data_IF_287607082237
#
_entry.id   IF_287607082237
#
_cell.length_a   1.000
_cell.length_b   1.000
_cell.length_c   1.000
_cell.angle_alpha   90.00
_cell.angle_beta   90.00
_cell.angle_gamma   90.00
#
_symmetry.space_group_name_H-M   'P 1'
#
loop_
_entity.id
_entity.type
_entity.pdbx_description
1 polymer ?
#
# COMPACT_ATOMS: atom_id res chain seq x y z
N UNK A 1 1.79 -11.96 -16.35
CA UNK A 1 1.83 -12.60 -14.60
C UNK A 1 1.57 -11.12 -13.91
N UNK A 2 1.25 -10.92 -12.82
CA UNK A 2 1.20 -10.22 -11.66
C UNK A 2 2.10 -9.72 -11.20
N UNK A 3 3.17 -8.20 -11.40
CA UNK A 3 4.07 -7.61 -11.42
C UNK A 3 3.79 -6.21 -10.39
N UNK A 4 3.92 -6.85 -9.02
CA UNK A 4 3.96 -5.85 -7.75
C UNK A 4 4.74 -5.75 -7.11
N UNK A 5 5.67 -4.33 -6.67
CA UNK A 5 6.77 -4.94 -5.98
C UNK A 5 6.80 -5.73 -4.46
N UNK A 6 7.92 -6.35 -3.61
CA UNK A 6 8.05 -6.95 -2.53
C UNK A 6 6.95 -5.60 -1.09
N UNK A 7 7.52 -4.38 -1.79
CA UNK A 7 7.30 -3.14 -0.79
C UNK A 7 5.65 -2.78 -1.53
N UNK A 8 4.77 -3.40 -2.33
CA UNK A 8 2.94 -2.92 -2.31
C UNK A 8 3.46 -1.95 -3.97
N UNK A 9 4.83 -1.53 -4.34
CA UNK A 9 4.49 -0.47 -5.41
C UNK A 9 4.07 -1.11 -6.65
N UNK A 10 3.44 -0.61 -7.75
CA UNK A 10 3.37 -1.47 -8.98
C UNK A 10 4.11 -1.44 -9.97
N UNK A 11 4.55 -2.67 -11.00
CA UNK A 11 5.47 -2.45 -11.89
C UNK A 11 5.81 -1.41 -12.38
N UNK A 12 7.12 -0.79 -12.80
CA UNK A 12 7.26 0.69 -13.15
C UNK A 12 9.16 0.75 -13.34
N UNK A 13 9.68 2.17 -13.58
CA UNK A 13 11.29 2.43 -13.41
C UNK A 13 11.18 3.71 -12.82
N UNK A 14 12.46 4.11 -12.83
CA UNK A 14 13.06 5.75 -12.55
C UNK A 14 12.93 6.24 -13.57
N UNK A 15 12.69 7.17 -13.80
CA UNK A 15 12.84 8.44 -14.22
C UNK A 15 14.00 9.02 -13.42
N UNK A 16 15.46 9.19 -14.38
CA UNK A 16 16.67 10.24 -13.39
C UNK A 16 16.74 11.56 -14.56
N UNK A 17 16.47 12.74 -14.00
CA UNK A 17 17.22 13.51 -14.31
C UNK A 17 18.22 14.51 -14.06
N UNK A 18 19.50 14.49 -14.88
CA UNK A 18 20.90 14.86 -14.48
C UNK A 18 21.19 15.92 -15.13
N UNK A 19 21.50 16.98 -14.11
CA UNK A 19 22.11 18.20 -14.90
C UNK A 19 23.48 18.54 -14.20
N UNK A 20 24.68 18.30 -14.53
CA UNK A 20 26.06 17.90 -14.33
C UNK A 20 26.45 17.38 -13.18
N UNK A 21 26.46 17.53 -11.84
CA UNK A 21 26.77 16.76 -10.96
C UNK A 21 25.26 16.72 -10.25
N UNK A 22 24.38 17.34 -10.49
CA UNK A 22 23.06 16.66 -9.49
C UNK A 22 21.97 15.67 -10.27
N UNK A 23 21.58 15.49 -9.71
CA UNK A 23 20.33 14.63 -10.15
C UNK A 23 19.25 14.51 -9.20
N UNK A 24 18.04 13.76 -9.99
CA UNK A 24 16.71 14.19 -9.50
C UNK A 24 16.38 12.53 -10.37
N UNK A 25 15.14 12.10 -9.39
CA UNK A 25 15.25 10.74 -9.83
C UNK A 25 13.08 10.85 -9.08
N UNK A 26 12.39 10.04 -9.93
CA UNK A 26 11.06 9.71 -9.84
C UNK A 26 10.53 8.64 -10.43
N UNK A 27 9.86 7.93 -8.90
CA UNK A 27 9.44 6.51 -9.80
C UNK A 27 7.94 6.87 -10.92
N UNK A 28 7.91 6.23 -12.00
CA UNK A 28 6.84 6.07 -13.10
C UNK A 28 5.95 4.32 -13.14
N UNK A 29 5.08 4.62 -12.50
CA UNK A 29 3.94 3.52 -12.68
C UNK A 29 4.00 3.00 -14.28
N UNK A 30 3.90 1.73 -14.46
CA UNK A 30 3.50 1.42 -15.93
C UNK A 30 2.08 2.41 -16.20
N UNK A 31 1.45 1.70 -15.35
CA UNK A 31 -0.32 2.19 -15.15
C UNK A 31 -0.70 3.35 -14.76
N UNK A 32 -0.13 4.26 -13.90
CA UNK A 32 -0.50 5.57 -13.69
C UNK A 32 0.20 6.58 -14.09
N UNK A 33 -0.24 7.85 -14.19
CA UNK A 33 0.41 8.94 -13.96
C UNK A 33 1.45 8.98 -12.88
N UNK A 34 3.07 10.12 -13.65
CA UNK A 34 3.95 9.94 -13.02
C UNK A 34 3.56 10.79 -11.43
N UNK A 35 2.41 11.54 -11.02
CA UNK A 35 2.29 12.11 -9.82
C UNK A 35 1.56 11.02 -8.97
N UNK A 36 1.21 10.06 -9.34
CA UNK A 36 0.79 8.83 -8.59
C UNK A 36 1.70 8.27 -7.87
N UNK A 37 2.39 8.54 -6.76
CA UNK A 37 3.35 7.86 -5.51
C UNK A 37 2.90 7.62 -4.62
N UNK A 38 1.74 7.45 -3.83
CA UNK A 38 1.38 6.29 -3.14
C UNK A 38 -0.06 5.95 -3.66
N UNK A 39 -0.47 4.88 -2.24
CA UNK A 39 -1.79 3.84 -2.38
C UNK A 39 -2.13 3.82 -1.20
N UNK A 40 -3.53 3.94 -0.81
CA UNK A 40 -4.12 4.53 0.39
C UNK A 40 -5.11 3.39 0.47
N UNK A 41 -5.48 2.73 1.65
CA UNK A 41 -6.08 1.37 2.31
C UNK A 41 -6.61 1.69 3.39
N UNK A 42 -7.87 1.51 3.44
CA UNK A 42 -9.32 1.82 4.31
C UNK A 42 -9.19 0.51 5.41
N UNK A 43 -8.47 0.25 6.29
CA UNK A 43 -8.19 -0.99 7.12
C UNK A 43 -9.62 -1.72 7.48
N UNK A 44 -10.77 -0.80 7.76
CA UNK A 44 -12.05 -1.29 7.83
C UNK A 44 -12.51 -1.58 7.38
N UNK A 45 -11.86 -1.54 5.70
CA UNK A 45 -12.84 -2.00 4.32
C UNK A 45 -12.06 -3.53 4.05
N UNK A 46 -10.98 -4.12 5.01
CA UNK A 46 -9.66 -5.27 4.61
C UNK A 46 -9.83 -6.15 5.42
N UNK A 47 -10.38 -7.45 4.73
CA UNK A 47 -10.47 -8.66 5.51
C UNK A 47 -9.71 -9.61 4.28
N UNK A 48 -8.69 -10.06 4.48
CA UNK A 48 -7.87 -10.89 3.79
C UNK A 48 -7.78 -12.89 4.18
N UNK A 49 -9.01 -13.59 3.57
CA UNK A 49 -9.02 -14.86 4.33
C UNK A 49 -8.82 -15.40 2.61
N UNK A 50 -8.73 -16.61 2.98
CA UNK A 50 -8.32 -17.52 2.05
C UNK A 50 -9.97 -17.66 0.82
N UNK A 51 -11.14 -17.79 1.83
CA UNK A 51 -12.06 -18.28 0.43
C UNK A 51 -12.04 -16.85 -0.21
N UNK A 52 -11.47 -15.73 0.07
CA UNK A 52 -12.17 -14.53 -0.56
C UNK A 52 -10.95 -14.67 -1.96
N UNK A 53 -9.49 -14.97 -1.48
CA UNK A 53 -8.35 -14.63 -2.57
C UNK A 53 -7.07 -16.05 -2.87
N UNK A 54 -7.99 -17.08 -2.37
CA UNK A 54 -6.90 -17.97 -2.98
C UNK A 54 -8.22 -18.97 -3.68
N UNK A 55 -7.75 -19.57 -4.47
CA UNK A 55 -8.58 -20.25 -5.66
C UNK A 55 -9.16 -21.55 -5.00
N UNK A 56 -10.16 -22.00 -5.26
CA UNK A 56 -11.18 -22.62 -4.73
C UNK A 56 -10.76 -24.48 -4.89
N UNK A 57 -9.84 -24.66 -5.72
CA UNK A 57 -9.24 -25.64 -6.29
C UNK A 57 -7.71 -25.93 -6.04
N UNK A 58 -7.88 -24.75 -5.12
CA UNK A 58 -6.26 -24.89 -4.37
C UNK A 58 -6.27 -25.82 -3.07
N UNK A 59 -5.05 -26.80 -2.66
CA UNK A 59 -5.45 -27.44 -1.38
C UNK A 59 -5.39 -26.60 -0.04
N UNK A 60 -6.10 -27.04 1.28
CA UNK A 60 -5.92 -26.85 2.12
C UNK A 60 -4.86 -26.31 2.87
N UNK A 61 -3.62 -26.93 2.64
CA UNK A 61 -2.01 -26.70 2.90
C UNK A 61 -1.61 -25.16 2.09
N UNK A 62 -2.34 -24.60 1.09
CA UNK A 62 -2.11 -23.48 0.59
C UNK A 62 -2.91 -22.34 0.67
N UNK A 63 -4.51 -22.81 1.33
CA UNK A 63 -5.32 -21.94 2.47
C UNK A 63 -4.72 -21.21 3.62
N UNK A 64 -4.02 -22.53 4.48
CA UNK A 64 -3.79 -22.37 5.56
C UNK A 64 -2.22 -21.14 5.59
N UNK A 65 -1.63 -21.50 4.49
CA UNK A 65 -0.14 -20.84 4.14
C UNK A 65 -0.53 -19.47 3.91
N UNK A 66 -1.55 -19.22 3.17
CA UNK A 66 -2.16 -17.55 2.60
C UNK A 66 -2.76 -17.12 4.42
N UNK A 67 -3.74 -17.65 4.77
CA UNK A 67 -3.99 -17.22 6.02
C UNK A 67 -2.62 -16.74 7.53
N UNK A 68 -1.86 -17.93 7.82
CA UNK A 68 -0.76 -17.12 8.36
C UNK A 68 0.19 -16.38 7.55
N UNK A 69 0.17 -16.14 6.50
CA UNK A 69 0.99 -15.32 5.84
C UNK A 69 -0.15 -13.65 5.95
N UNK A 70 -1.07 -13.61 5.67
CA UNK A 70 -2.27 -12.55 6.18
C UNK A 70 -2.21 -11.81 7.72
N UNK A 71 -1.58 -12.72 8.44
CA UNK A 71 -1.66 -12.16 9.76
C UNK A 71 -2.66 -11.28 10.30
N UNK A 72 -2.69 -10.53 10.75
CA UNK A 72 -3.65 -9.38 11.15
C UNK A 72 -5.03 -8.73 10.19
N UNK A 73 -3.86 -9.10 8.93
CA UNK A 73 -5.12 -9.02 7.88
C UNK A 73 -6.16 -9.37 7.62
N UNK A 74 -6.35 -10.92 7.88
CA UNK A 74 -7.35 -11.81 8.36
C UNK A 74 -8.53 -11.01 8.98
N UNK A 75 -8.38 -10.34 10.24
CA UNK A 75 -9.38 -10.47 10.84
C UNK A 75 -10.02 -9.04 10.55
N UNK A 76 -11.37 -8.62 10.69
CA UNK A 76 -12.18 -7.59 10.67
C UNK A 76 -11.36 -6.33 11.84
N UNK A 77 -11.13 -5.38 10.93
CA UNK A 77 -11.10 -4.21 12.05
C UNK A 77 -11.81 -3.24 11.95
N UNK A 78 -12.03 -2.61 13.25
CA UNK A 78 -13.08 -1.34 13.22
C UNK A 78 -12.07 -0.26 14.14
N UNK A 79 -10.97 -0.07 13.84
CA UNK A 79 -9.99 0.66 14.54
C UNK A 79 -9.93 2.20 14.02
N UNK A 80 -10.79 2.64 12.38
CA UNK A 80 -10.16 3.64 12.14
C UNK A 80 -9.56 3.40 11.12
N UNK A 81 -8.13 2.69 10.75
CA UNK A 81 -6.99 3.16 10.53
C UNK A 81 -6.76 3.27 8.94
N UNK A 82 -6.17 3.61 8.55
CA UNK A 82 -5.76 4.15 7.05
C UNK A 82 -4.38 3.38 7.10
N UNK A 83 -4.38 3.06 5.94
CA UNK A 83 -2.51 2.65 5.64
C UNK A 83 -2.32 3.25 4.49
N UNK A 84 -1.06 3.75 4.25
CA UNK A 84 -0.47 4.66 3.03
C UNK A 84 0.66 4.07 2.50
N UNK A 85 0.82 3.32 1.62
CA UNK A 85 1.92 2.83 0.89
C UNK A 85 2.50 3.52 0.09
N UNK A 86 4.19 4.47 0.30
CA UNK A 86 4.69 5.60 -0.62
C UNK A 86 5.42 4.30 -1.30
N UNK A 87 5.67 4.46 -2.71
CA UNK A 87 6.36 3.84 -3.32
C UNK A 87 7.73 4.42 -3.41
N UNK A 88 8.73 4.11 -3.42
CA UNK A 88 9.89 4.65 -3.54
C UNK A 88 10.90 5.05 -2.44
N UNK A 89 9.62 5.17 -1.27
CA UNK A 89 10.33 5.85 -0.46
C UNK A 89 11.09 5.76 0.63
N UNK A 90 11.67 7.30 1.04
CA UNK A 90 13.26 7.22 1.49
C UNK A 90 13.08 8.55 2.73
N UNK A 91 14.00 8.62 3.73
CA UNK A 91 13.76 8.97 5.00
C UNK A 91 13.42 10.61 4.95
N UNK A 92 13.89 11.27 3.50
CA UNK A 92 13.67 12.83 3.49
C UNK A 92 12.37 12.97 3.05
N UNK A 93 11.63 12.28 2.87
CA UNK A 93 10.16 12.26 2.19
C UNK A 93 9.35 12.44 3.63
N UNK A 94 8.25 13.66 3.11
CA UNK A 94 7.07 13.86 4.67
C UNK A 94 5.90 13.54 4.03
N UNK A 95 5.35 12.99 5.29
CA UNK A 95 3.63 12.48 5.07
C UNK A 95 2.60 13.33 6.16
N UNK A 96 1.86 14.02 5.88
CA UNK A 96 1.40 15.27 6.38
C UNK A 96 -0.50 14.54 6.00
N UNK A 97 -1.24 13.94 7.13
CA UNK A 97 -2.27 14.10 6.99
C UNK A 97 -3.28 14.39 7.65
N UNK A 98 -4.35 15.41 7.38
CA UNK A 98 -5.04 16.00 7.92
C UNK A 98 -6.65 15.59 8.13
N UNK A 99 -7.60 15.59 8.96
CA UNK A 99 -9.07 15.48 9.07
C UNK A 99 -9.41 16.55 9.53
N UNK A 100 -10.33 17.60 8.69
CA UNK A 100 -11.39 18.24 8.96
C UNK A 100 -10.14 19.52 9.66
N UNK A 101 -9.25 19.49 8.83
CA UNK A 101 -8.06 21.01 9.09
C UNK A 101 -7.13 20.29 10.04
N UNK A 102 -7.52 19.27 11.07
CA UNK A 102 -6.40 18.79 12.33
C UNK A 102 -5.46 17.90 11.42
N UNK A 103 -4.19 18.02 12.37
CA UNK A 103 -3.55 16.89 11.54
C UNK A 103 -3.29 15.75 12.33
N UNK A 104 -2.95 14.71 12.12
CA UNK A 104 -2.96 13.57 12.50
C UNK A 104 -1.77 12.97 12.78
N UNK A 105 -1.48 12.35 14.13
CA UNK A 105 0.07 11.71 13.88
C UNK A 105 0.01 10.48 12.97
N UNK A 106 1.23 10.68 11.87
CA UNK A 106 1.66 9.22 11.49
C UNK A 106 2.33 8.53 12.12
N UNK A 107 2.53 7.17 11.84
CA UNK A 107 3.28 6.31 12.23
C UNK A 107 3.88 5.75 11.10
N UNK A 108 5.44 5.09 11.24
CA UNK A 108 5.53 4.32 10.06
C UNK A 108 5.61 3.06 10.86
N UNK A 109 5.10 2.00 9.83
CA UNK A 109 4.88 0.29 10.40
C UNK A 109 5.83 -0.15 9.56
N UNK A 110 5.79 -1.56 9.89
CA UNK A 110 6.92 -2.75 9.66
C UNK A 110 5.75 -3.68 9.33
N UNK A 111 5.03 -3.85 8.06
CA UNK A 111 4.14 -4.66 7.58
C UNK A 111 4.03 -5.31 6.59
N UNK A 112 3.16 -6.69 5.81
CA UNK A 112 2.89 -6.75 4.63
C UNK A 112 2.05 -6.10 3.96
N UNK A 113 2.46 -5.65 2.71
CA UNK A 113 1.59 -4.80 1.71
C UNK A 113 0.10 -5.61 1.34
N UNK A 114 -0.88 -5.22 1.61
CA UNK A 114 -1.68 -6.47 1.37
C UNK A 114 -2.51 -6.97 -0.11
N UNK A 115 -1.93 -6.48 -1.03
CA UNK A 115 -2.15 -6.40 -2.33
C UNK A 115 -1.03 -7.22 -2.85
N UNK A 116 0.18 -7.56 -2.30
CA UNK A 116 1.22 -8.02 -2.44
C UNK A 116 1.25 -9.39 -1.96
N UNK A 117 0.49 -9.40 -0.55
CA UNK A 117 0.09 -10.69 -0.35
C UNK A 117 -1.17 -11.57 -1.26
N UNK A 118 -1.96 -10.92 -1.72
CA UNK A 118 -3.03 -11.14 -2.60
C UNK A 118 -2.19 -11.99 -3.95
N UNK A 119 -1.39 -11.09 -4.01
CA UNK A 119 -0.45 -12.26 -5.28
C UNK A 119 0.28 -12.91 -5.33
N UNK A 120 1.17 -12.69 -3.86
CA UNK A 120 2.13 -14.28 -4.15
C UNK A 120 1.19 -15.39 -2.73
N UNK A 121 0.96 -14.95 -2.74
CA UNK A 121 0.38 -15.84 -1.47
C UNK A 121 -0.98 -16.64 -1.86
N UNK A 122 -1.90 -15.65 -2.53
CA UNK A 122 -3.37 -16.01 -2.66
C UNK A 122 -3.08 -16.38 -3.90
N UNK A 123 -2.68 -15.58 -4.99
CA UNK A 123 -3.03 -16.10 -6.69
C UNK A 123 -2.19 -17.11 -7.46
N UNK A 124 -1.00 -16.88 -6.86
CA UNK A 124 -0.14 -17.41 -7.40
C UNK A 124 0.84 -18.29 -6.05
N UNK A 125 0.12 -19.29 -4.84
CA UNK A 125 0.57 -20.19 -3.73
C UNK A 125 1.87 -20.93 -4.18
N UNK A 126 2.84 -21.10 -3.78
CA UNK A 126 3.64 -22.35 -4.13
C UNK A 126 4.68 -21.25 -5.33
N UNK A 127 4.88 -20.01 -5.93
CA UNK A 127 5.47 -19.70 -6.85
C UNK A 127 6.83 -19.40 -6.49
N UNK A 128 7.31 -19.63 -5.40
CA UNK A 128 8.55 -19.43 -4.76
C UNK A 128 9.15 -18.13 -4.13
N UNK A 129 7.91 -17.37 -4.39
CA UNK A 129 8.59 -15.81 -3.82
C UNK A 129 7.58 -15.63 -2.79
N UNK A 130 8.55 -15.70 -1.27
CA UNK A 130 8.02 -14.94 -0.15
C UNK A 130 7.40 -13.90 0.06
N UNK A 131 6.27 -13.38 0.95
CA UNK A 131 5.99 -12.24 1.21
C UNK A 131 6.41 -12.08 2.51
N UNK A 132 7.30 -10.49 2.54
CA UNK A 132 7.99 -10.09 3.41
C UNK A 132 7.71 -8.66 4.09
N UNK A 133 7.93 -8.34 5.48
CA UNK A 133 7.41 -6.94 5.86
C UNK A 133 7.92 -5.82 4.63
N UNK A 134 7.54 -4.71 4.55
CA UNK A 134 8.00 -3.64 3.89
C UNK A 134 7.99 -2.36 4.99
N UNK A 135 8.73 -1.35 5.11
CA UNK A 135 8.70 -0.15 5.62
C UNK A 135 8.23 0.97 5.06
N UNK A 136 7.96 0.95 3.71
CA UNK A 136 6.84 1.88 2.99
C UNK A 136 5.72 2.45 3.63
N UNK A 137 5.65 1.68 4.22
CA UNK A 137 3.79 1.61 4.73
C UNK A 137 3.69 2.59 6.08
N UNK A 138 2.90 3.28 6.19
CA UNK A 138 2.48 4.42 6.83
C UNK A 138 0.90 4.24 7.47
N UNK A 139 0.47 4.93 8.78
CA UNK A 139 -0.47 4.27 9.45
C UNK A 139 -1.15 5.47 10.47
N UNK A 140 -2.12 6.25 9.95
CA UNK A 140 -3.03 7.20 10.82
C UNK A 140 -4.47 6.25 11.31
N UNK A 141 -4.71 6.94 12.42
CA UNK A 141 -6.04 6.70 12.92
C UNK A 141 -6.83 7.52 12.34
N UNK A 142 -8.00 8.00 12.10
CA UNK A 142 -8.90 8.34 11.63
C UNK A 142 -9.89 8.78 12.66
N UNK A 143 -10.99 9.68 13.39
CA UNK A 143 -11.51 10.09 14.25
C UNK A 143 -13.00 8.93 14.22
N UNK A 144 -13.32 8.90 12.84
CA UNK A 144 -14.82 8.07 12.59
C UNK A 144 -14.18 7.00 11.10
N UNK A 145 -14.94 6.15 10.87
CA UNK A 145 -15.20 5.05 9.97
C UNK A 145 -15.20 5.73 8.28
N UNK A 146 -15.97 6.90 8.20
CA UNK A 146 -16.63 7.49 7.30
C UNK A 146 -15.95 9.38 7.33
N UNK A 147 -15.06 9.15 8.27
CA UNK A 147 -14.06 10.58 7.84
C UNK A 147 -13.04 10.60 6.96
N UNK A 148 -13.69 11.90 5.50
CA UNK A 148 -12.32 11.98 4.92
C UNK A 148 -10.90 12.71 5.33
N UNK A 149 -10.06 12.30 4.93
CA UNK A 149 -8.69 12.78 5.44
C UNK A 149 -8.08 12.80 3.57
N UNK A 150 -7.14 14.35 4.10
CA UNK A 150 -6.04 14.74 3.13
C UNK A 150 -5.35 14.78 3.13
N UNK A 151 -4.32 13.94 2.32
CA UNK A 151 -3.16 13.11 2.34
C UNK A 151 -2.27 13.98 1.34
N UNK A 152 -0.98 14.23 2.11
CA UNK A 152 -0.27 14.99 1.45
C UNK A 152 1.09 14.52 1.44
N UNK A 153 1.86 14.07 0.19
CA UNK A 153 2.98 13.05 1.00
C UNK A 153 4.12 13.83 0.01
N UNK A 154 4.94 14.47 0.23
CA UNK A 154 6.48 15.43 -0.26
C UNK A 154 7.69 14.74 -0.40
N UNK A 155 8.26 14.56 -1.48
CA UNK A 155 9.30 13.63 -1.46
C UNK A 155 11.09 14.98 -1.24
N UNK A 156 11.97 14.13 -1.64
CA UNK A 156 13.03 14.85 -1.13
C UNK A 156 13.57 16.20 -2.04
N UNK A 157 12.69 16.16 -3.53
CA UNK A 157 13.06 16.86 -4.49
C UNK A 157 11.89 18.14 -3.92
N UNK A 158 10.85 18.41 -3.35
CA UNK A 158 9.81 18.83 -3.25
C UNK A 158 8.66 18.62 -3.72
N UNK A 159 8.62 17.84 -4.49
CA UNK A 159 7.38 17.54 -5.49
C UNK A 159 6.26 16.99 -4.33
N UNK A 160 5.18 17.31 -5.00
CA UNK A 160 3.64 16.80 -3.90
C UNK A 160 2.92 16.09 -4.39
N UNK A 161 2.57 14.89 -3.77
CA UNK A 161 1.44 14.31 -3.96
C UNK A 161 -0.05 13.97 -3.34
N UNK A 162 -1.09 14.39 -3.72
CA UNK A 162 -1.83 14.03 -2.56
C UNK A 162 -3.16 13.79 -3.00
N UNK A 163 -3.96 13.22 -2.32
CA UNK A 163 -4.77 12.28 -2.16
C UNK A 163 -6.40 12.89 -1.09
N UNK A 164 -7.40 13.00 -1.72
CA UNK A 164 -8.44 13.32 -0.82
C UNK A 164 -9.08 11.49 -0.77
N UNK A 165 -8.85 11.25 0.64
CA UNK A 165 -9.22 9.97 0.79
C UNK A 165 -10.60 10.07 1.45
N UNK A 166 -11.77 9.67 0.63
CA UNK A 166 -13.49 9.54 1.04
C UNK A 166 -13.25 8.14 1.79
N UNK A 167 -14.22 8.22 2.86
CA UNK A 167 -13.99 6.54 3.65
C UNK A 167 -15.76 6.20 3.84
N UNK A 168 -16.24 5.02 3.90
CA UNK A 168 -15.64 4.04 3.47
C UNK A 168 -14.94 4.15 2.31
N UNK A 169 -13.25 3.63 1.85
CA UNK A 169 -12.81 3.11 0.67
C UNK A 169 -12.71 1.45 0.80
N UNK A 170 -13.22 1.33 -0.97
CA UNK A 170 -13.53 -0.70 -0.93
C UNK A 170 -11.95 -0.65 -1.11
N UNK A 171 -11.91 -1.78 -0.59
CA UNK A 171 -10.18 -2.72 -1.49
C UNK A 171 -10.98 -3.14 -2.88
N UNK A 172 -10.13 -3.20 -3.47
CA UNK A 172 -10.14 -3.80 -5.00
C UNK A 172 -8.64 -4.27 -5.33
N UNK A 173 -8.63 -5.59 -5.63
CA UNK A 173 -7.14 -6.13 -5.51
C UNK A 173 -6.59 -5.50 -7.12
N UNK A 174 -7.67 -5.58 -7.90
CA UNK A 174 -7.14 -4.96 -9.43
C UNK A 174 -6.70 -3.48 -9.16
N UNK A 175 -6.51 -3.14 -8.33
CA UNK A 175 -5.64 -1.84 -8.29
C UNK A 175 -4.36 -1.78 -8.14
N UNK A 176 -4.15 -3.38 -8.09
CA UNK A 176 -2.07 -3.74 -7.73
C UNK A 176 -1.31 -2.87 -9.02
N UNK A 177 -2.21 -2.61 -10.04
CA UNK A 177 -1.50 -2.36 -11.66
C UNK A 177 -0.92 -0.92 -11.07
#
# INVERSE_FOLDING_TARGET
>A
GIHIAQDGAPGGYSIVDVDGTDFKWQFKSTYHDVNHQFRTYDRNCITLTADKFVASNKSAADKEKFEKAAGDWKEQSSGNYVYINVWNYDPEWTINVTENGKSLSVERVSDKDPLHLIAYNGKTPGGGFGTSVTKHLFRVQASSATSTLEIKVTDRFGNIYTESMKRPKEFNFDTYK
#
